data_IF_023384368312
#
_entry.id   IF_023384368312
#
_cell.length_a   1.000
_cell.length_b   1.000
_cell.length_c   1.000
_cell.angle_alpha   90.00
_cell.angle_beta   90.00
_cell.angle_gamma   90.00
#
_symmetry.space_group_name_H-M   'P 1'
#
loop_
_entity.id
_entity.type
_entity.pdbx_description
1 polymer ?
#
# COMPACT_ATOMS: atom_id res chain seq x y z
N UNK A 1 7.74 4.36 -37.79
CA UNK A 1 6.98 5.55 -36.93
C UNK A 1 5.64 4.27 -37.19
N UNK A 2 5.59 3.40 -35.71
CA UNK A 2 4.55 2.95 -35.19
C UNK A 2 3.91 3.31 -33.85
N UNK A 3 2.70 4.40 -33.41
CA UNK A 3 2.91 4.66 -32.29
C UNK A 3 2.45 3.27 -31.80
N UNK A 4 3.36 3.48 -30.28
CA UNK A 4 3.38 2.63 -29.19
C UNK A 4 2.48 3.47 -28.36
N UNK A 5 1.02 3.02 -28.68
CA UNK A 5 0.13 4.05 -28.00
C UNK A 5 0.56 3.34 -26.19
N UNK A 6 1.52 3.21 -25.66
CA UNK A 6 1.49 3.08 -24.23
C UNK A 6 0.62 3.79 -23.57
N UNK A 7 -0.53 3.17 -23.68
CA UNK A 7 -1.45 3.47 -22.26
C UNK A 7 -0.45 2.63 -21.46
N UNK A 8 0.10 3.19 -20.56
CA UNK A 8 0.62 2.67 -19.19
C UNK A 8 -0.47 2.69 -18.56
N UNK A 9 -0.94 1.06 -18.98
CA UNK A 9 -1.62 -0.01 -17.85
C UNK A 9 -1.08 0.92 -16.18
N UNK A 10 -1.57 1.81 -15.46
CA UNK A 10 -1.04 1.84 -14.21
C UNK A 10 -2.16 0.45 -13.76
N UNK A 11 -1.32 -0.64 -13.60
CA UNK A 11 -1.86 -1.90 -13.16
C UNK A 11 -2.08 -1.11 -11.78
N UNK A 12 -3.65 -0.65 -11.96
CA UNK A 12 -4.92 -0.54 -10.44
C UNK A 12 -4.22 -2.24 -9.59
N UNK A 13 -3.23 -1.83 -8.67
CA UNK A 13 -3.12 -2.88 -7.96
C UNK A 13 -4.11 -3.81 -7.13
N UNK A 14 -4.41 -5.13 -7.45
CA UNK A 14 -6.18 -5.88 -6.69
C UNK A 14 -6.38 -4.49 -5.57
N UNK A 15 -7.09 -4.51 -5.52
CA UNK A 15 -7.76 -4.10 -3.83
C UNK A 15 -8.23 -5.18 -3.72
N UNK A 16 -7.71 -5.44 -2.21
CA UNK A 16 -8.24 -6.47 -1.47
C UNK A 16 -9.05 -5.23 0.15
N UNK A 17 -10.04 -6.05 0.03
CA UNK A 17 -10.87 -5.44 1.46
C UNK A 17 -10.38 -6.83 2.75
N UNK A 18 -9.53 -5.80 3.62
CA UNK A 18 -8.90 -7.00 4.83
C UNK A 18 -9.71 -6.11 6.38
N UNK A 19 -10.28 -6.77 7.02
CA UNK A 19 -10.47 -6.97 8.83
C UNK A 19 -8.96 -6.51 9.27
N UNK A 20 -9.17 -5.31 10.01
CA UNK A 20 -8.32 -5.12 10.57
C UNK A 20 -8.33 -4.69 12.26
N UNK A 21 -7.65 -5.14 13.18
CA UNK A 21 -8.26 -4.47 14.45
C UNK A 21 -7.84 -3.12 14.59
N UNK A 22 -9.19 -2.84 15.65
CA UNK A 22 -9.21 -1.51 15.93
C UNK A 22 -8.02 -0.74 16.51
N UNK A 23 -7.40 -1.56 17.17
CA UNK A 23 -6.03 -1.08 17.81
C UNK A 23 -4.89 -0.72 16.81
N UNK A 24 -4.65 -1.66 15.51
CA UNK A 24 -3.98 -1.15 14.69
C UNK A 24 -4.37 -0.04 13.70
N UNK A 25 -5.72 -0.40 13.33
CA UNK A 25 -6.13 0.46 12.69
C UNK A 25 -5.44 2.38 13.65
N UNK A 26 -5.97 2.32 14.56
CA UNK A 26 -5.15 3.47 15.16
C UNK A 26 -4.16 3.96 15.22
N UNK A 27 -3.53 3.03 15.41
CA UNK A 27 -1.57 3.22 14.86
C UNK A 27 -1.62 3.73 14.02
N UNK A 28 -1.77 2.78 12.62
CA UNK A 28 -1.34 2.67 11.56
C UNK A 28 -2.23 4.05 10.97
N UNK A 29 -3.23 4.63 11.69
CA UNK A 29 -3.90 6.02 10.92
C UNK A 29 -2.56 6.76 11.64
N UNK A 30 -2.43 7.16 12.86
CA UNK A 30 -1.37 8.06 13.65
C UNK A 30 0.00 7.59 12.92
N UNK A 31 0.63 6.87 12.16
CA UNK A 31 1.57 6.54 11.71
C UNK A 31 1.54 7.53 9.87
N UNK A 32 0.33 7.29 9.13
CA UNK A 32 0.38 7.62 8.18
C UNK A 32 0.40 9.18 8.24
N UNK A 33 -0.62 9.84 9.53
CA UNK A 33 -0.61 11.40 9.40
C UNK A 33 0.60 11.96 10.06
N UNK A 34 1.41 11.23 10.78
CA UNK A 34 2.98 11.03 10.78
C UNK A 34 3.71 11.59 9.35
N UNK A 35 3.75 10.83 8.72
CA UNK A 35 4.43 10.62 7.82
C UNK A 35 3.83 11.22 6.44
N UNK A 36 3.01 12.05 6.83
CA UNK A 36 2.39 12.57 5.55
C UNK A 36 1.46 11.89 4.18
N UNK A 37 1.42 11.04 4.94
CA UNK A 37 0.86 9.65 4.15
C UNK A 37 -0.99 9.28 3.96
N UNK A 38 -1.51 8.55 2.91
CA UNK A 38 -2.42 8.37 2.82
C UNK A 38 -2.22 6.53 3.77
N UNK A 39 -3.79 6.66 4.53
CA UNK A 39 -3.87 5.06 5.14
C UNK A 39 -3.35 3.81 4.17
N UNK A 40 -3.84 3.54 3.08
CA UNK A 40 -3.92 2.69 2.10
C UNK A 40 -2.34 2.63 1.64
N UNK A 41 -1.48 3.33 1.35
CA UNK A 41 0.02 3.56 0.55
C UNK A 41 1.12 2.95 2.10
N UNK A 42 0.70 3.68 3.67
CA UNK A 42 0.92 3.61 4.57
C UNK A 42 0.78 1.34 5.20
N UNK A 43 0.03 1.08 5.00
CA UNK A 43 -0.10 -0.58 4.96
C UNK A 43 0.26 -0.91 4.22
N UNK A 44 0.48 -0.89 2.63
CA UNK A 44 1.38 -1.43 1.69
C UNK A 44 2.71 -1.38 1.95
N UNK A 45 3.01 -0.54 2.71
CA UNK A 45 4.61 -0.42 3.00
C UNK A 45 5.19 -1.33 3.95
N UNK A 46 4.03 -1.13 5.27
CA UNK A 46 4.49 -1.85 6.33
C UNK A 46 4.01 -3.66 6.02
N UNK A 47 3.70 -3.90 5.22
CA UNK A 47 3.36 -5.45 4.85
C UNK A 47 4.27 -5.93 4.22
N UNK A 48 5.21 -4.96 2.94
CA UNK A 48 6.58 -5.28 2.21
C UNK A 48 7.20 -5.19 3.12
N UNK A 49 7.60 -4.17 4.16
CA UNK A 49 8.83 -4.80 5.19
C UNK A 49 8.37 -5.53 6.17
N UNK A 50 7.29 -6.10 6.30
CA UNK A 50 7.17 -7.31 7.17
C UNK A 50 7.46 -8.53 6.28
N UNK A 51 7.27 -8.51 4.95
CA UNK A 51 7.54 -10.17 4.35
C UNK A 51 8.87 -10.21 3.48
N UNK A 52 9.47 -8.35 3.94
CA UNK A 52 11.19 -8.86 3.51
C UNK A 52 11.83 -9.33 4.86
N UNK A 53 11.62 -8.44 6.14
CA UNK A 53 11.95 -9.18 7.18
C UNK A 53 11.86 -10.98 7.28
N UNK A 54 10.88 -11.63 6.64
CA UNK A 54 10.54 -12.90 6.65
C UNK A 54 11.34 -13.12 5.82
N UNK A 55 12.00 -12.96 4.50
CA UNK A 55 12.93 -13.36 3.34
C UNK A 55 11.75 -13.76 2.21
N UNK A 56 10.56 -13.71 2.20
CA UNK A 56 9.74 -13.70 1.24
C UNK A 56 9.73 -12.97 -0.16
#
# INVERSE_FOLDING_TARGET
MSEINEKTEKQAGKEFQTRIPADLTKRAKDLAIKERRKMAPMIAILLEEALEARGV
#
